data_IF_698110371342
#
_entry.id   IF_698110371342
#
_cell.length_a   1.000
_cell.length_b   1.000
_cell.length_c   1.000
_cell.angle_alpha   90.00
_cell.angle_beta   90.00
_cell.angle_gamma   90.00
#
_symmetry.space_group_name_H-M   'P 1'
#
loop_
_entity.id
_entity.type
_entity.pdbx_description
1 polymer ?
#
# COMPACT_ATOMS: atom_id res chain seq x y z
N UNK A 1 -25.32 29.06 -6.86
CA UNK A 1 -25.53 27.54 -6.23
C UNK A 1 -24.09 26.98 -6.53
N UNK A 2 -23.12 27.20 -5.46
CA UNK A 2 -21.90 27.14 -5.49
C UNK A 2 -21.61 25.30 -5.20
N UNK A 3 -21.55 24.64 -6.60
CA UNK A 3 -21.46 22.88 -6.60
C UNK A 3 -20.27 22.44 -5.70
N UNK A 4 -19.90 22.66 -4.50
CA UNK A 4 -19.18 22.01 -3.80
C UNK A 4 -18.60 20.09 -4.21
N UNK A 5 -17.54 20.32 -4.73
CA UNK A 5 -17.17 18.78 -5.09
C UNK A 5 -16.99 18.42 -4.03
N UNK A 6 -17.77 17.19 -3.26
CA UNK A 6 -17.41 16.82 -2.31
C UNK A 6 -16.35 15.77 -2.65
N UNK A 7 -15.26 16.49 -2.57
CA UNK A 7 -13.87 15.28 -2.95
C UNK A 7 -13.93 14.03 -2.10
N UNK A 8 -13.88 12.76 -2.56
CA UNK A 8 -13.48 11.48 -2.03
C UNK A 8 -12.08 11.40 -1.25
N UNK A 9 -12.46 10.47 -0.14
CA UNK A 9 -11.59 10.82 1.05
C UNK A 9 -10.75 9.02 0.41
N UNK A 10 -9.38 8.98 0.71
CA UNK A 10 -9.18 7.14 0.96
C UNK A 10 -7.98 7.73 2.44
N UNK A 11 -7.89 6.89 2.97
CA UNK A 11 -7.38 6.69 4.11
C UNK A 11 -6.31 5.32 3.57
N UNK A 12 -5.23 4.88 3.52
CA UNK A 12 -4.21 4.06 3.09
C UNK A 12 -3.14 4.40 4.58
N UNK A 13 -3.12 2.85 5.21
CA UNK A 13 -2.12 2.68 5.84
C UNK A 13 -1.34 1.23 5.60
N UNK A 14 0.13 1.80 5.63
CA UNK A 14 1.09 0.59 5.35
C UNK A 14 1.90 0.23 6.60
N UNK A 15 2.20 -0.57 6.70
CA UNK A 15 3.30 -1.32 7.78
C UNK A 15 4.18 -0.77 8.38
N UNK A 16 5.46 -0.14 7.29
CA UNK A 16 6.07 0.37 7.46
C UNK A 16 6.36 1.76 6.75
N UNK A 17 8.12 2.27 7.30
CA UNK A 17 8.50 3.22 6.11
C UNK A 17 8.66 3.02 4.68
N UNK A 18 9.15 1.78 3.86
CA UNK A 18 8.89 1.63 2.78
C UNK A 18 7.68 0.85 2.22
N UNK A 19 6.66 0.96 3.02
CA UNK A 19 5.47 0.59 2.56
C UNK A 19 4.72 2.49 2.27
N UNK A 20 5.50 2.98 3.64
CA UNK A 20 4.53 4.34 3.53
C UNK A 20 5.43 5.05 2.13
N UNK A 21 6.48 5.14 1.82
CA UNK A 21 7.24 5.31 0.57
C UNK A 21 6.66 5.25 -0.67
N UNK A 22 6.47 3.96 -0.60
CA UNK A 22 6.03 3.40 -2.05
C UNK A 22 4.54 3.76 -2.30
N UNK A 23 3.18 3.83 -1.12
CA UNK A 23 2.41 4.28 -1.33
C UNK A 23 2.24 5.83 -1.73
N UNK A 24 2.81 6.67 -1.17
CA UNK A 24 3.01 7.83 -1.54
C UNK A 24 3.77 8.29 -2.96
N UNK A 25 4.40 7.19 -3.29
CA UNK A 25 5.19 7.17 -5.03
C UNK A 25 3.58 6.68 -5.61
N UNK A 26 2.71 5.74 -5.66
CA UNK A 26 1.52 5.34 -6.09
C UNK A 26 0.87 6.51 -6.19
N UNK A 27 0.93 7.51 -4.76
CA UNK A 27 0.01 8.72 -4.68
C UNK A 27 -0.05 9.31 -5.95
N UNK A 28 1.61 9.66 -6.26
CA UNK A 28 1.99 10.84 -7.01
C UNK A 28 1.31 10.25 -8.56
N UNK A 29 1.51 9.39 -8.98
CA UNK A 29 0.64 8.63 -10.04
C UNK A 29 -0.80 9.10 -10.36
N UNK A 30 -1.48 8.24 -9.43
CA UNK A 30 -2.51 7.87 -9.56
C UNK A 30 -3.78 9.09 -8.70
N UNK A 31 -3.10 9.77 -7.80
CA UNK A 31 -3.98 10.87 -7.24
C UNK A 31 -3.40 12.48 -7.30
N UNK A 32 -3.41 13.19 -8.81
CA UNK A 32 -2.62 14.02 -8.86
C UNK A 32 -3.32 15.68 -8.22
N UNK A 33 -2.47 16.29 -7.64
CA UNK A 33 -3.45 17.55 -7.74
C UNK A 33 -5.05 17.46 -7.85
N UNK A 34 -6.06 18.06 -7.47
CA UNK A 34 -7.00 18.53 -8.28
C UNK A 34 -8.16 17.52 -8.69
N UNK A 35 -7.47 16.19 -8.78
CA UNK A 35 -8.19 15.18 -9.39
C UNK A 35 -9.79 14.59 -8.27
N UNK A 36 -10.20 15.05 -7.29
CA UNK A 36 -11.42 15.56 -6.80
C UNK A 36 -10.88 14.08 -5.60
N UNK A 37 -9.86 13.48 -5.67
CA UNK A 37 -9.48 12.41 -4.18
C UNK A 37 -8.60 12.81 -3.84
N UNK A 38 -8.76 13.08 -2.34
CA UNK A 38 -7.96 13.76 -1.12
C UNK A 38 -7.36 11.73 -0.38
N UNK A 39 -6.07 11.53 -0.52
CA UNK A 39 -5.52 10.58 -0.27
C UNK A 39 -4.60 10.94 1.00
N UNK A 40 -4.97 9.88 2.18
CA UNK A 40 -4.25 9.78 3.46
C UNK A 40 -3.25 9.10 3.60
N UNK A 41 -2.19 9.39 3.53
CA UNK A 41 -1.41 7.77 3.94
C UNK A 41 -0.63 8.19 5.55
N UNK A 42 -0.74 7.00 6.23
CA UNK A 42 -0.22 6.74 7.36
C UNK A 42 0.36 5.61 7.76
N UNK A 43 1.55 5.25 8.77
CA UNK A 43 2.63 4.60 9.12
C UNK A 43 2.32 3.72 10.47
N UNK A 44 2.01 2.02 10.61
CA UNK A 44 1.14 1.98 11.51
C UNK A 44 2.85 1.34 12.62
N UNK A 45 3.63 1.88 12.41
CA UNK A 45 5.36 1.63 12.80
C UNK A 45 5.76 -0.21 12.92
N UNK A 46 5.06 -0.90 11.77
CA UNK A 46 5.59 -2.36 12.11
C UNK A 46 4.97 -3.42 12.95
N UNK A 47 4.89 -4.24 13.54
CA UNK A 47 4.09 -5.27 14.40
C UNK A 47 3.38 -5.96 13.56
N UNK A 48 3.58 -6.16 12.47
CA UNK A 48 2.28 -7.06 12.04
C UNK A 48 1.30 -6.73 11.44
N UNK A 49 0.69 -7.35 10.58
CA UNK A 49 -0.84 -7.08 10.05
C UNK A 49 -1.75 -6.86 10.99
N UNK A 50 -1.89 -8.04 12.25
CA UNK A 50 -2.64 -7.33 13.68
C UNK A 50 -2.54 -6.11 13.50
N UNK A 51 -1.56 -5.46 13.71
CA UNK A 51 -1.48 -4.42 14.73
C UNK A 51 -1.81 -3.12 13.16
N UNK A 52 -1.04 -3.52 12.30
CA UNK A 52 -1.72 -2.72 11.19
C UNK A 52 -3.02 -2.55 11.13
N UNK A 53 -4.08 -3.64 11.21
CA UNK A 53 -5.67 -3.22 11.49
C UNK A 53 -5.92 -2.35 12.35
N UNK A 54 -5.89 -2.65 13.70
CA UNK A 54 -5.86 -2.68 14.59
C UNK A 54 -5.37 -0.96 14.54
N UNK A 55 -3.99 -0.34 14.27
CA UNK A 55 -3.91 1.46 14.06
C UNK A 55 -5.10 2.13 12.98
N UNK A 56 -5.23 1.31 12.09
CA UNK A 56 -5.93 1.72 10.91
C UNK A 56 -7.30 1.83 11.51
N UNK A 57 -7.98 1.06 12.20
CA UNK A 57 -9.16 1.29 13.26
C UNK A 57 -9.32 2.23 13.50
N UNK A 58 -8.15 2.59 14.22
CA UNK A 58 -8.21 4.07 15.27
C UNK A 58 -8.10 5.02 14.49
N UNK A 59 -7.11 5.29 13.40
CA UNK A 59 -7.39 6.34 12.05
C UNK A 59 -8.41 6.28 11.68
N UNK A 60 -9.52 5.61 11.74
CA UNK A 60 -10.68 5.91 10.57
C UNK A 60 -11.58 6.35 11.59
N UNK A 61 -11.48 6.11 13.14
CA UNK A 61 -12.27 6.27 14.21
C UNK A 61 -12.15 7.86 14.63
N UNK A 62 -11.10 8.55 14.34
CA UNK A 62 -10.29 9.99 14.44
C UNK A 62 -10.73 10.62 13.09
N UNK A 63 -11.04 10.21 12.31
CA UNK A 63 -11.86 11.01 11.09
C UNK A 63 -12.43 10.37 9.87
N UNK A 64 -13.66 11.05 9.28
CA UNK A 64 -14.39 10.43 7.91
C UNK A 64 -13.37 10.16 6.71
N UNK A 65 -13.62 8.82 6.30
CA UNK A 65 -12.69 8.50 5.68
C UNK A 65 -13.74 7.65 4.70
N UNK A 66 -14.31 8.00 2.99
CA UNK A 66 -14.93 7.40 2.08
C UNK A 66 -14.75 5.59 2.21
N UNK A 67 -13.21 6.01 1.53
CA UNK A 67 -12.49 4.44 1.82
C UNK A 67 -11.48 4.50 2.88
N UNK A 68 -11.45 2.95 2.85
CA UNK A 68 -10.00 2.38 4.11
C UNK A 68 -9.58 1.45 3.50
N UNK A 69 -7.76 1.77 3.44
CA UNK A 69 -7.05 0.18 2.98
C UNK A 69 -5.97 -0.20 4.08
N UNK A 70 -5.39 -1.03 3.97
CA UNK A 70 -4.13 -1.37 5.00
C UNK A 70 -3.10 -2.50 4.14
N UNK A 71 -2.24 -1.77 3.91
CA UNK A 71 -1.09 -2.87 3.04
C UNK A 71 -0.37 -3.81 4.34
N UNK A 72 -0.40 -4.91 4.46
CA UNK A 72 0.35 -5.86 5.10
C UNK A 72 0.81 -7.26 4.83
N UNK A 73 1.75 -7.18 5.41
CA UNK A 73 2.90 -8.34 4.87
C UNK A 73 1.89 -9.51 5.38
N UNK A 74 2.28 -10.90 5.05
CA UNK A 74 1.20 -12.19 5.18
C UNK A 74 2.43 -13.16 5.58
N UNK A 75 3.59 -12.67 6.38
CA UNK A 75 4.08 -13.65 6.94
C UNK A 75 4.52 -13.23 8.79
N UNK A 76 3.66 -12.30 9.07
CA UNK A 76 3.67 -11.90 10.46
C UNK A 76 2.22 -11.50 10.73
N UNK A 77 1.95 -12.55 11.62
CA UNK A 77 0.03 -12.16 12.17
C UNK A 77 -0.85 -12.12 11.30
N UNK A 78 -0.54 -12.41 10.16
CA UNK A 78 -1.93 -12.64 9.10
C UNK A 78 -2.53 -13.98 9.66
N UNK A 79 -3.76 -13.62 9.97
CA UNK A 79 -4.78 -14.72 10.74
C UNK A 79 -5.99 -14.50 9.95
N UNK A 80 -7.28 -15.37 10.13
CA UNK A 80 -8.48 -15.42 10.07
C UNK A 80 -9.01 -14.27 10.87
N UNK A 81 -8.73 -13.88 11.97
CA UNK A 81 -9.09 -13.36 12.99
C UNK A 81 -8.44 -11.49 12.24
N UNK A 82 -7.50 -11.32 11.50
CA UNK A 82 -6.98 -10.28 11.16
C UNK A 82 -8.29 -10.20 9.72
N UNK A 83 -8.23 -10.91 9.24
CA UNK A 83 -9.61 -11.05 7.96
C UNK A 83 -11.12 -10.65 8.39
N UNK A 84 -11.18 -11.56 9.47
CA UNK A 84 -12.51 -10.97 10.08
C UNK A 84 -12.71 -9.71 10.28
N UNK A 85 -11.59 -9.00 11.06
CA UNK A 85 -11.69 -7.71 12.14
C UNK A 85 -11.79 -6.65 10.62
N UNK A 86 -10.57 -7.19 9.37
CA UNK A 86 -10.67 -5.87 8.23
C UNK A 86 -12.22 -5.84 7.91
N UNK A 87 -12.65 -6.86 7.40
CA UNK A 87 -13.84 -7.12 7.16
C UNK A 87 -15.02 -6.12 7.85
N UNK A 88 -14.87 -6.43 9.20
CA UNK A 88 -15.86 -5.96 10.25
C UNK A 88 -15.79 -4.37 10.43
N UNK A 89 -14.58 -4.05 9.62
CA UNK A 89 -14.61 -2.58 9.88
C UNK A 89 -14.60 -1.86 8.59
N UNK A 90 -14.53 -2.78 7.67
CA UNK A 90 -14.82 -2.55 6.18
C UNK A 90 -13.87 -1.97 5.47
N UNK A 91 -12.46 -2.34 5.99
CA UNK A 91 -11.11 -1.94 5.44
C UNK A 91 -10.45 -2.99 4.64
N UNK A 92 -9.98 -2.38 3.44
CA UNK A 92 -9.65 -3.12 2.47
C UNK A 92 -8.24 -3.77 2.64
N UNK A 93 -7.91 -4.74 2.81
CA UNK A 93 -6.86 -5.66 2.94
C UNK A 93 -5.74 -5.38 1.74
N UNK A 94 -4.66 -4.85 1.31
CA UNK A 94 -3.75 -5.29 0.49
C UNK A 94 -2.90 -6.17 1.06
N UNK A 95 -3.01 -7.33 0.62
CA UNK A 95 -1.93 -8.88 1.28
C UNK A 95 -0.54 -8.61 0.28
N UNK A 96 0.58 -8.25 0.86
CA UNK A 96 1.80 -8.48 0.48
C UNK A 96 2.41 -9.41 0.46
N UNK A 97 1.90 -10.95 -0.20
CA UNK A 97 2.34 -12.10 -0.12
C UNK A 97 4.20 -11.99 -0.21
N UNK A 98 5.25 -12.86 0.20
CA UNK A 98 5.15 -12.81 2.17
C UNK A 98 5.13 -11.51 2.46
N UNK A 99 5.96 -10.86 2.02
CA UNK A 99 6.33 -9.67 2.04
C UNK A 99 6.16 -8.57 1.22
N UNK A 100 6.53 -7.43 1.75
CA UNK A 100 6.74 -6.05 0.73
C UNK A 100 7.64 -6.50 -0.10
N UNK A 101 8.65 -6.72 0.23
CA UNK A 101 10.00 -7.11 -1.13
C UNK A 101 9.75 -7.85 -1.82
N UNK A 102 9.00 -8.96 -1.39
CA UNK A 102 8.49 -10.04 -2.47
C UNK A 102 7.94 -9.19 -3.22
N UNK A 103 6.60 -8.81 -2.83
CA UNK A 103 5.72 -8.31 -3.70
C UNK A 103 6.50 -7.18 -5.04
N UNK A 104 7.05 -6.42 -4.65
CA UNK A 104 8.31 -5.56 -4.99
C UNK A 104 8.92 -6.50 -6.28
N UNK A 105 9.53 -6.88 -5.86
CA UNK A 105 10.79 -8.29 -6.83
C UNK A 105 9.40 -8.38 -7.51
N UNK A 106 8.51 -9.08 -7.51
CA UNK A 106 7.86 -9.99 -8.83
C UNK A 106 7.50 -8.75 -9.65
N UNK A 107 7.06 -7.51 -8.89
CA UNK A 107 6.56 -6.53 -9.53
C UNK A 107 7.61 -5.92 -11.14
N UNK A 108 8.61 -6.19 -10.78
CA UNK A 108 9.74 -6.18 -11.91
C UNK A 108 10.40 -7.48 -12.58
N UNK A 109 9.83 -8.80 -12.47
CA UNK A 109 10.21 -9.90 -12.81
C UNK A 109 11.46 -10.45 -12.51
N UNK A 110 11.47 -9.80 -11.08
CA UNK A 110 13.22 -10.50 -10.63
C UNK A 110 12.88 -11.75 -9.91
N UNK A 111 13.79 -12.90 -10.02
CA UNK A 111 13.31 -14.10 -8.78
C UNK A 111 13.79 -14.10 -7.36
N UNK A 112 12.90 -13.95 -6.80
CA UNK A 112 12.70 -14.62 -4.89
C UNK A 112 13.91 -15.17 -4.37
N UNK A 113 14.89 -14.43 -4.08
CA UNK A 113 15.73 -15.25 -3.33
C UNK A 113 15.42 -15.56 -2.30
N UNK A 114 15.86 -15.84 -1.10
CA UNK A 114 15.61 -16.38 0.43
C UNK A 114 15.06 -15.17 0.79
N UNK A 115 14.20 -15.43 1.91
CA UNK A 115 13.23 -14.29 2.41
C UNK A 115 14.04 -13.54 3.19
N UNK A 116 15.67 -13.94 4.03
CA UNK A 116 15.90 -13.03 4.68
C UNK A 116 17.13 -11.74 3.86
N UNK A 117 17.12 -12.21 2.36
CA UNK A 117 17.87 -11.42 1.27
C UNK A 117 17.15 -10.61 0.86
N UNK A 118 15.76 -10.63 0.50
CA UNK A 118 14.94 -9.62 -0.06
C UNK A 118 14.69 -8.23 0.17
N UNK A 119 15.32 -8.23 1.24
CA UNK A 119 15.47 -6.35 1.49
C UNK A 119 17.00 -6.10 0.98
N UNK A 120 18.06 -6.48 0.81
CA UNK A 120 18.97 -6.78 -0.20
C UNK A 120 18.78 -6.76 -1.54
N UNK A 121 18.34 -7.59 -1.93
CA UNK A 121 17.75 -7.59 -3.32
C UNK A 121 16.82 -6.79 -3.61
N UNK A 122 15.76 -5.91 -3.14
CA UNK A 122 15.14 -4.98 -3.37
C UNK A 122 16.51 -3.45 -3.70
N UNK A 123 17.18 -3.16 -2.41
CA UNK A 123 17.91 -1.89 -2.41
C UNK A 123 18.39 -1.27 -3.89
N UNK A 124 19.12 -2.37 -4.70
CA UNK A 124 19.30 -1.54 -5.85
C UNK A 124 18.59 -1.18 -6.41
N UNK A 125 17.46 -1.40 -6.74
CA UNK A 125 16.06 -1.09 -7.71
C UNK A 125 15.46 0.73 -6.90
N UNK A 126 15.76 0.50 -5.69
CA UNK A 126 15.03 1.70 -4.83
C UNK A 126 16.55 2.50 -4.61
N UNK A 127 17.48 3.00 -5.22
CA UNK A 127 18.96 3.49 -5.45
C UNK A 127 19.36 3.31 -3.19
N UNK A 128 19.18 2.14 -2.66
CA UNK A 128 19.13 2.40 -1.02
C UNK A 128 18.71 2.89 -0.41
N UNK A 129 17.92 3.49 -0.86
CA UNK A 129 16.70 4.30 -0.26
C UNK A 129 15.13 4.28 -0.12
N UNK A 130 14.95 3.38 0.16
CA UNK A 130 13.72 2.58 0.40
C UNK A 130 12.56 3.32 0.96
N UNK A 131 13.15 4.16 2.29
CA UNK A 131 12.16 5.56 2.46
C UNK A 131 11.68 6.69 1.68
N UNK A 132 12.59 6.65 0.69
CA UNK A 132 11.96 7.72 -0.02
C UNK A 132 11.45 7.33 -1.66
N UNK A 133 10.00 8.19 -1.74
CA UNK A 133 9.44 7.96 -2.45
C UNK A 133 9.74 8.00 -3.96
N UNK A 134 10.57 9.10 -4.25
CA UNK A 134 11.49 8.96 -5.42
C UNK A 134 12.15 7.87 -5.59
N UNK A 135 12.78 7.14 -5.23
CA UNK A 135 13.25 6.04 -5.11
C UNK A 135 12.65 5.02 -6.13
N UNK A 136 11.46 4.87 -6.12
CA UNK A 136 10.46 3.62 -7.13
C UNK A 136 10.24 4.43 -8.07
N UNK A 137 10.43 5.71 -8.45
CA UNK A 137 10.16 6.19 -10.09
C UNK A 137 11.03 5.37 -10.96
N UNK A 138 12.14 4.93 -11.34
CA UNK A 138 12.78 4.74 -12.32
C UNK A 138 12.18 3.24 -12.45
N UNK A 139 12.13 2.23 -11.40
CA UNK A 139 11.52 0.83 -11.53
C UNK A 139 10.07 0.42 -11.51
N UNK A 140 9.37 1.41 -10.66
CA UNK A 140 8.15 1.07 -10.02
C UNK A 140 7.43 2.23 -10.62
N UNK A 141 7.50 2.77 -11.62
CA UNK A 141 6.50 3.66 -12.49
C UNK A 141 5.03 2.78 -12.99
N UNK A 142 4.05 4.10 -13.16
CA UNK A 142 2.74 3.62 -13.29
C UNK A 142 2.46 2.19 -14.46
N UNK A 143 3.36 2.28 -15.42
CA UNK A 143 3.15 1.15 -16.24
C UNK A 143 3.39 -0.27 -16.13
N UNK A 144 4.45 -0.06 -15.33
CA UNK A 144 5.45 -1.17 -14.60
C UNK A 144 4.08 -1.79 -13.50
N UNK A 145 3.55 -0.93 -12.79
CA UNK A 145 2.41 -1.34 -11.54
C UNK A 145 1.13 -1.91 -12.14
N UNK A 146 1.00 -1.34 -13.55
CA UNK A 146 -0.31 -1.57 -14.12
C UNK A 146 -0.05 -2.89 -14.51
N UNK A 147 1.02 -3.07 -15.15
CA UNK A 147 1.18 -4.50 -15.94
C UNK A 147 1.17 -5.40 -14.72
N UNK A 148 2.21 -5.39 -14.05
CA UNK A 148 2.02 -6.28 -12.59
C UNK A 148 0.87 -6.85 -11.76
N UNK A 149 -0.45 -5.81 -12.37
CA UNK A 149 -1.67 -6.48 -12.07
C UNK A 149 -2.35 -7.52 -12.13
N UNK A 150 -1.80 -7.82 -13.48
CA UNK A 150 -2.15 -9.15 -14.18
C UNK A 150 -1.52 -10.31 -13.39
N UNK A 151 -0.64 -10.06 -12.63
CA UNK A 151 0.24 -11.42 -11.62
C UNK A 151 0.05 -11.39 -10.11
N UNK A 152 -0.16 -9.75 -9.66
CA UNK A 152 -0.20 -9.31 -8.50
C UNK A 152 -1.81 -8.96 -8.28
N UNK A 153 -2.33 -9.66 -7.36
CA UNK A 153 -3.34 -8.95 -6.78
C UNK A 153 -3.62 -7.63 -5.76
N UNK A 154 -2.77 -8.06 -5.01
CA UNK A 154 -1.99 -6.22 -4.07
C UNK A 154 -1.88 -5.27 -4.96
N UNK A 155 -1.41 -5.01 -6.45
CA UNK A 155 -1.18 -4.29 -6.91
C UNK A 155 -2.60 -3.70 -7.72
N UNK A 156 -3.24 -4.79 -8.21
CA UNK A 156 -4.50 -4.50 -8.87
C UNK A 156 -5.27 -3.69 -7.55
N UNK A 157 -5.67 -4.34 -6.72
CA UNK A 157 -6.59 -3.90 -5.53
C UNK A 157 -5.92 -2.72 -4.57
N UNK A 158 -4.76 -2.04 -5.07
CA UNK A 158 -4.13 -0.90 -4.62
C UNK A 158 -4.30 0.28 -5.52
N UNK A 159 -4.37 0.08 -6.81
CA UNK A 159 -4.53 0.65 -8.49
C UNK A 159 -6.01 0.97 -8.24
N UNK A 160 -6.96 0.11 -7.96
CA UNK A 160 -8.67 0.14 -7.93
C UNK A 160 -9.05 0.83 -6.91
N UNK A 161 -8.54 1.33 -5.84
CA UNK A 161 -8.85 1.79 -5.05
C UNK A 161 -8.94 3.39 -5.20
N UNK A 162 -8.10 3.76 -6.29
CA UNK A 162 -7.50 5.06 -6.92
C UNK A 162 -8.61 5.50 -7.80
N UNK A 163 -9.19 4.65 -8.55
CA UNK A 163 -10.18 4.86 -9.78
C UNK A 163 -11.49 4.45 -9.46
N UNK A 164 -12.21 4.71 -7.73
CA UNK A 164 -13.52 4.48 -7.19
C UNK A 164 -14.17 5.74 -7.19
#
# INVERSE_FOLDING_TARGET
MAHWRNHKTLLLVGEGIHDEAFLTHVKRHKAPRGCGLIVTIRNANGKGALHVVDYTIRQKQNAQFDQVAAMVDTDTDYSDRVLALAKRHRITLISAAPCFEALLLRTIDQKLGETKQLKKQLSPFVNDKPGEASSYEKHFGLPALENACEKEEALRILLDLFSR
#
